data_IF_352706067731
#
_entry.id   IF_352706067731
#
_cell.length_a   1.000
_cell.length_b   1.000
_cell.length_c   1.000
_cell.angle_alpha   90.00
_cell.angle_beta   90.00
_cell.angle_gamma   90.00
#
_symmetry.space_group_name_H-M   'P 1'
#
loop_
_entity.id
_entity.type
_entity.pdbx_description
1 polymer ?
#
# COMPACT_ATOMS: atom_id res chain seq x y z
N UNK A 1 24.01 -12.12 -4.84
CA UNK A 1 22.68 -12.17 -5.05
C UNK A 1 22.16 -10.70 -3.65
N UNK A 2 22.57 -10.54 -3.17
CA UNK A 2 22.43 -9.48 -2.06
C UNK A 2 23.34 -7.74 -2.50
N UNK A 3 23.69 -8.47 -2.66
CA UNK A 3 25.06 -6.98 -3.28
C UNK A 3 24.52 -6.29 -4.87
N UNK A 4 24.09 -7.47 -5.53
CA UNK A 4 23.33 -7.27 -6.72
C UNK A 4 22.00 -6.95 -6.77
N UNK A 5 20.88 -7.12 -5.74
CA UNK A 5 19.57 -6.31 -5.32
C UNK A 5 20.00 -4.99 -4.82
N UNK A 6 20.97 -4.46 -4.06
CA UNK A 6 21.10 -3.10 -3.53
C UNK A 6 21.59 -2.36 -4.77
N UNK A 7 22.44 -2.73 -5.89
CA UNK A 7 23.07 -2.42 -6.71
C UNK A 7 22.01 -1.97 -7.60
N UNK A 8 20.94 -2.70 -8.11
CA UNK A 8 20.08 -2.03 -8.83
C UNK A 8 19.15 -1.38 -8.51
N UNK A 9 18.97 -0.77 -7.00
CA UNK A 9 18.18 -0.49 -6.42
C UNK A 9 18.30 1.59 -7.20
N UNK A 10 17.15 2.17 -7.56
CA UNK A 10 17.23 3.48 -8.28
C UNK A 10 17.07 4.36 -7.33
N UNK A 11 17.95 4.74 -6.05
CA UNK A 11 18.74 5.66 -5.46
C UNK A 11 19.31 6.32 -5.07
N UNK A 12 19.43 7.59 -4.13
CA UNK A 12 20.50 7.75 -3.29
C UNK A 12 21.78 7.07 -2.91
N UNK A 13 23.12 7.29 -2.91
CA UNK A 13 24.03 6.53 -2.42
C UNK A 13 24.05 6.03 -0.91
N UNK A 14 23.63 7.01 0.07
CA UNK A 14 23.07 6.62 1.26
C UNK A 14 22.02 5.56 1.37
N UNK A 15 20.96 5.45 0.97
CA UNK A 15 20.18 4.66 0.75
C UNK A 15 20.29 3.62 0.26
N UNK A 16 21.05 3.28 -0.92
CA UNK A 16 21.51 2.36 -1.22
C UNK A 16 22.81 1.56 -0.51
N UNK A 17 23.85 2.22 -0.03
CA UNK A 17 24.68 1.80 1.43
C UNK A 17 23.84 0.99 2.03
N UNK A 18 22.77 1.62 2.75
CA UNK A 18 22.08 1.10 3.70
C UNK A 18 21.34 -0.05 3.26
N UNK A 19 20.92 -0.51 2.59
CA UNK A 19 20.36 -1.28 1.98
C UNK A 19 21.61 -2.51 1.91
N UNK A 20 22.66 -2.01 1.39
CA UNK A 20 23.67 -2.94 0.98
C UNK A 20 24.52 -4.07 2.49
N UNK A 21 24.63 -3.15 3.57
CA UNK A 21 24.39 -3.21 4.91
C UNK A 21 23.86 -4.19 5.65
N UNK A 22 22.42 -4.08 5.05
CA UNK A 22 21.33 -5.23 5.95
C UNK A 22 21.00 -6.09 4.65
N UNK A 23 21.94 -7.35 4.70
CA UNK A 23 21.77 -8.51 3.75
C UNK A 23 20.05 -9.20 4.49
N UNK A 24 19.25 -8.72 3.46
CA UNK A 24 17.58 -9.24 3.07
C UNK A 24 17.30 -10.20 4.28
N UNK A 25 17.92 -11.57 3.14
CA UNK A 25 18.01 -13.16 3.98
C UNK A 25 17.88 -13.46 5.30
N UNK A 26 18.82 -12.15 6.08
CA UNK A 26 19.13 -12.06 7.46
C UNK A 26 17.53 -12.04 8.47
N UNK A 27 17.07 -11.48 7.73
CA UNK A 27 15.60 -10.57 8.16
C UNK A 27 14.14 -11.45 7.72
N UNK A 28 14.53 -12.19 6.25
CA UNK A 28 13.31 -13.46 6.34
C UNK A 28 13.16 -14.33 7.15
N UNK A 29 11.80 -14.90 7.41
CA UNK A 29 12.12 -16.72 8.24
C UNK A 29 12.57 -17.60 7.10
N UNK A 30 12.19 -19.23 7.23
CA UNK A 30 12.54 -20.00 6.75
C UNK A 30 11.19 -20.23 5.99
N UNK A 31 10.33 -20.25 6.26
CA UNK A 31 9.02 -20.23 5.78
C UNK A 31 8.26 -18.57 4.91
N UNK A 32 7.87 -18.85 3.66
CA UNK A 32 7.39 -18.09 2.82
C UNK A 32 6.78 -18.46 1.57
N UNK A 33 5.52 -17.42 1.29
CA UNK A 33 4.33 -17.72 0.50
C UNK A 33 4.90 -17.05 -0.88
N UNK A 34 5.48 -17.86 -1.63
CA UNK A 34 5.18 -17.41 -3.10
C UNK A 34 4.22 -17.14 -3.96
N UNK A 35 3.26 -17.93 -3.90
CA UNK A 35 1.49 -18.03 -4.66
C UNK A 35 0.78 -18.35 -3.47
N UNK A 36 -0.40 -17.48 -3.74
CA UNK A 36 -1.98 -17.47 -3.04
C UNK A 36 -2.79 -18.57 -3.37
N UNK A 37 -2.12 -19.72 -4.23
CA UNK A 37 -2.85 -21.45 -4.27
C UNK A 37 -1.24 -22.12 -3.79
N UNK A 38 -0.84 -21.89 -3.84
CA UNK A 38 0.90 -22.89 -3.85
C UNK A 38 1.05 -23.08 -2.64
N UNK A 39 1.09 -23.98 -2.18
CA UNK A 39 2.15 -24.54 -1.02
C UNK A 39 3.16 -23.52 -0.65
N UNK A 40 3.74 -23.13 0.77
CA UNK A 40 4.70 -22.26 1.12
C UNK A 40 5.95 -23.23 0.57
N UNK A 41 7.27 -22.16 0.52
CA UNK A 41 8.52 -22.36 0.22
C UNK A 41 9.18 -22.45 1.33
N UNK A 42 9.89 -23.53 2.15
CA UNK A 42 10.82 -23.74 2.88
C UNK A 42 12.18 -23.80 2.32
N UNK A 43 13.18 -22.82 2.77
CA UNK A 43 14.40 -22.48 2.77
C UNK A 43 15.31 -23.99 3.08
N UNK A 44 14.89 -24.55 3.60
CA UNK A 44 15.79 -25.90 4.46
C UNK A 44 15.98 -27.03 3.16
N UNK A 45 14.23 -27.01 2.68
CA UNK A 45 13.84 -27.35 1.66
C UNK A 45 13.56 -27.22 0.34
N UNK A 46 14.44 -26.45 0.08
CA UNK A 46 14.31 -25.43 -1.40
C UNK A 46 15.29 -23.98 -1.18
N UNK A 47 16.74 -24.80 -0.91
CA UNK A 47 17.46 -22.99 -0.44
C UNK A 47 17.63 -22.36 -1.88
N UNK A 48 18.23 -23.07 -2.91
CA UNK A 48 18.51 -22.23 -4.39
C UNK A 48 16.90 -21.05 -4.69
N UNK A 49 15.61 -22.24 -4.59
CA UNK A 49 14.41 -21.45 -4.91
C UNK A 49 14.23 -20.52 -3.77
N UNK A 50 14.17 -20.46 -2.61
CA UNK A 50 13.98 -19.62 -1.36
C UNK A 50 15.07 -18.66 -2.07
N UNK A 51 16.28 -18.52 -2.19
CA UNK A 51 16.90 -17.57 -2.77
C UNK A 51 16.52 -16.60 -3.50
N UNK A 52 16.15 -17.38 -4.72
CA UNK A 52 15.86 -16.85 -6.07
C UNK A 52 14.73 -15.55 -5.58
N UNK A 53 14.14 -16.19 -5.40
CA UNK A 53 12.22 -15.73 -4.46
C UNK A 53 12.84 -14.48 -3.91
N UNK A 54 13.41 -14.50 -2.33
CA UNK A 54 14.08 -13.38 -1.56
C UNK A 54 14.91 -12.19 -2.56
N UNK A 55 15.29 -12.62 -2.92
CA UNK A 55 16.41 -11.42 -3.41
C UNK A 55 15.83 -11.08 -5.58
N UNK A 56 14.67 -11.20 -5.55
CA UNK A 56 13.82 -10.56 -6.78
C UNK A 56 13.39 -9.52 -6.13
N UNK A 57 12.78 -8.67 -7.12
CA UNK A 57 12.54 -7.58 -7.17
C UNK A 57 11.25 -6.60 -6.27
N UNK A 58 10.34 -8.30 -6.15
CA UNK A 58 8.89 -7.91 -5.25
C UNK A 58 9.01 -7.78 -3.66
N UNK A 59 7.99 -8.40 -2.95
CA UNK A 59 7.95 -8.25 -2.22
C UNK A 59 7.87 -9.73 -1.92
N UNK A 60 8.27 -10.35 -0.25
CA UNK A 60 8.49 -11.61 -0.14
C UNK A 60 6.83 -11.89 0.81
N UNK A 61 5.99 -12.45 0.75
CA UNK A 61 5.44 -12.62 1.36
C UNK A 61 5.73 -13.75 2.91
N UNK A 62 5.34 -13.15 3.77
CA UNK A 62 6.27 -13.64 5.33
C UNK A 62 5.26 -14.47 6.10
N UNK A 63 4.03 -13.98 5.78
CA UNK A 63 2.66 -14.59 6.78
C UNK A 63 1.20 -14.42 5.87
N UNK A 64 1.02 -15.70 5.87
CA UNK A 64 -0.67 -15.40 5.28
C UNK A 64 -1.73 -15.91 6.40
N UNK A 65 -2.66 -15.52 5.97
CA UNK A 65 -3.85 -16.02 7.13
C UNK A 65 -4.11 -15.06 8.12
N UNK A 66 -3.34 -14.04 8.75
CA UNK A 66 -2.84 -14.10 9.97
C UNK A 66 -2.13 -15.21 10.59
N UNK A 67 -0.96 -15.97 9.98
CA UNK A 67 -0.76 -16.93 10.97
C UNK A 67 -1.22 -18.29 10.70
N UNK A 68 -2.58 -18.38 10.11
CA UNK A 68 -3.10 -19.55 10.15
C UNK A 68 -3.42 -20.24 8.77
N UNK A 69 -3.89 -21.43 8.45
CA UNK A 69 -4.13 -22.24 7.47
C UNK A 69 -5.11 -21.90 6.35
N UNK A 70 -5.34 -21.39 5.70
CA UNK A 70 -6.35 -21.42 4.59
C UNK A 70 -6.43 -22.07 3.30
N UNK A 71 -7.54 -22.43 2.55
CA UNK A 71 -7.64 -22.88 1.34
C UNK A 71 -6.79 -21.98 0.15
N UNK A 72 -6.83 -20.77 0.77
CA UNK A 72 -5.87 -19.62 -0.48
C UNK A 72 -4.89 -18.93 0.58
N UNK A 73 -3.61 -18.91 0.30
CA UNK A 73 -2.80 -17.96 1.09
C UNK A 73 -3.17 -16.33 0.87
N UNK A 74 -4.46 -15.75 2.10
CA UNK A 74 -4.10 -14.19 1.62
C UNK A 74 -3.04 -14.01 2.79
N UNK A 75 -1.84 -12.75 2.04
CA UNK A 75 -1.00 -12.24 2.72
C UNK A 75 -1.52 -11.58 3.95
N UNK A 76 -0.66 -11.43 5.06
CA UNK A 76 -1.10 -11.07 6.27
C UNK A 76 0.15 -10.18 6.42
N UNK A 77 1.47 -10.84 6.24
CA UNK A 77 2.88 -9.92 6.45
C UNK A 77 4.06 -10.03 5.09
N UNK A 78 4.26 -9.07 4.89
CA UNK A 78 5.70 -9.41 3.84
C UNK A 78 6.68 -8.70 4.26
N UNK A 79 7.83 -9.25 3.61
CA UNK A 79 9.40 -8.22 3.31
C UNK A 79 8.65 -7.70 1.67
N UNK A 80 8.84 -5.96 1.99
CA UNK A 80 8.22 -5.20 0.90
C UNK A 80 9.16 -5.26 0.00
N UNK A 81 8.81 -4.48 -1.19
CA UNK A 81 9.57 -4.77 -2.08
C UNK A 81 10.37 -3.52 -2.18
N UNK A 82 12.15 -3.88 -2.80
CA UNK A 82 13.07 -2.95 -1.97
C UNK A 82 13.15 -1.55 -2.68
N UNK A 83 12.72 -1.68 -3.86
CA UNK A 83 12.46 -0.38 -4.59
C UNK A 83 11.46 0.46 -3.89
N UNK A 84 10.62 -0.14 -3.93
CA UNK A 84 9.58 0.89 -3.00
C UNK A 84 9.99 1.27 -1.69
N UNK A 85 10.57 0.58 -0.84
CA UNK A 85 11.39 0.72 0.41
C UNK A 85 11.73 1.95 0.11
N UNK A 86 13.03 1.65 -1.01
CA UNK A 86 14.34 2.95 -1.00
C UNK A 86 13.44 4.18 -1.47
N UNK A 87 12.31 4.62 -2.42
CA UNK A 87 11.17 5.50 -2.29
C UNK A 87 10.94 5.91 -1.41
N UNK A 88 10.09 4.57 -0.72
CA UNK A 88 9.43 5.68 0.61
C UNK A 88 10.76 6.40 1.64
N UNK A 89 11.69 5.78 2.02
CA UNK A 89 13.03 6.01 2.58
C UNK A 89 12.67 7.58 1.84
N UNK A 90 13.31 7.39 0.90
CA UNK A 90 13.76 8.87 0.37
C UNK A 90 12.28 9.82 0.16
N UNK A 91 11.60 9.84 0.31
CA UNK A 91 10.23 10.49 0.16
C UNK A 91 10.09 11.11 2.06
N UNK A 92 10.21 10.27 3.28
CA UNK A 92 10.50 10.28 4.16
C UNK A 92 11.37 11.54 4.35
N UNK A 93 12.53 11.50 3.65
CA UNK A 93 14.06 12.77 3.94
C UNK A 93 14.61 11.45 4.96
N UNK A 94 14.38 10.23 4.96
CA UNK A 94 15.47 10.14 6.83
C UNK A 94 16.91 10.28 6.14
N UNK A 95 17.35 10.50 7.57
CA UNK A 95 18.78 10.68 7.38
C UNK A 95 19.24 11.09 8.51
N UNK A 96 20.57 11.32 8.85
CA UNK A 96 21.48 11.31 10.31
C UNK A 96 20.92 12.36 11.23
N UNK A 97 20.45 11.79 12.31
CA UNK A 97 19.77 12.58 13.67
C UNK A 97 18.45 12.54 13.55
N UNK A 98 17.54 11.58 11.87
CA UNK A 98 16.12 11.71 11.99
C UNK A 98 15.70 10.31 13.26
N UNK A 99 14.37 11.19 14.50
CA UNK A 99 13.66 10.58 14.75
C UNK A 99 12.38 10.01 14.18
N UNK A 100 12.74 8.35 13.86
CA UNK A 100 11.55 7.71 12.91
C UNK A 100 10.68 7.20 13.68
N UNK A 101 9.20 7.35 13.54
CA UNK A 101 8.30 6.20 13.30
C UNK A 101 7.74 5.58 12.06
N UNK A 102 8.33 3.87 12.99
CA UNK A 102 7.96 2.82 11.53
C UNK A 102 6.41 2.23 12.20
N UNK A 103 5.42 2.38 11.21
CA UNK A 103 4.47 1.33 11.64
C UNK A 103 4.02 0.23 10.28
N UNK A 104 4.77 -0.86 11.04
CA UNK A 104 4.53 -1.91 10.86
C UNK A 104 6.15 -2.67 10.79
N UNK A 105 6.36 -3.22 11.51
CA UNK A 105 7.97 -3.91 11.57
C UNK A 105 7.82 -4.67 10.92
N UNK A 106 7.17 -6.07 10.60
CA UNK A 106 6.90 -6.98 10.06
C UNK A 106 8.43 -7.65 10.17
N UNK A 107 9.19 -7.95 8.90
CA UNK A 107 10.82 -8.29 9.11
C UNK A 107 11.79 -8.21 10.00
N UNK A 108 11.45 -6.84 10.57
CA UNK A 108 12.33 -5.31 10.71
C UNK A 108 12.90 -5.63 9.95
N UNK A 109 13.91 -5.59 8.64
CA UNK A 109 14.45 -5.45 7.61
C UNK A 109 14.29 -3.82 7.28
N UNK A 110 13.24 -3.01 7.21
CA UNK A 110 13.17 -2.05 7.18
C UNK A 110 13.62 -0.90 7.81
N UNK A 111 13.22 -1.53 8.92
CA UNK A 111 13.87 -1.05 10.77
C UNK A 111 15.02 -0.84 10.86
N UNK A 112 16.20 -1.67 10.45
CA UNK A 112 17.37 -1.58 10.45
C UNK A 112 18.13 -0.97 9.30
N UNK A 113 17.71 -0.99 8.31
CA UNK A 113 17.84 0.11 7.15
C UNK A 113 17.41 1.86 7.76
N UNK A 114 15.86 1.92 7.89
CA UNK A 114 15.79 3.39 9.43
C UNK A 114 17.21 3.27 10.34
N UNK A 115 17.28 2.66 11.10
CA UNK A 115 18.78 3.18 11.56
C UNK A 115 19.57 3.19 11.30
N UNK A 116 20.00 2.46 10.97
CA UNK A 116 21.67 2.85 10.26
C UNK A 116 21.29 3.81 9.17
N UNK A 117 20.13 4.61 8.53
CA UNK A 117 20.60 6.01 7.83
C UNK A 117 20.23 7.16 8.86
N UNK A 118 19.37 7.00 9.99
CA UNK A 118 19.29 7.90 11.17
C UNK A 118 20.28 7.78 12.24
N UNK A 119 21.11 6.87 11.83
CA UNK A 119 22.73 7.17 12.85
C UNK A 119 22.42 7.20 14.62
N UNK A 120 23.74 7.30 14.67
CA UNK A 120 24.15 7.48 16.07
C UNK A 120 22.94 8.68 17.29
N UNK A 121 22.71 9.40 16.61
CA UNK A 121 22.04 11.02 16.85
C UNK A 121 20.44 11.17 16.44
N UNK A 122 20.13 9.71 16.22
CA UNK A 122 18.77 9.79 15.18
C UNK A 122 18.32 8.42 16.37
N UNK A 123 16.93 8.22 15.93
CA UNK A 123 16.31 7.05 16.63
C UNK A 123 15.04 6.53 15.79
N UNK A 124 14.75 4.78 15.89
CA UNK A 124 13.85 4.25 14.70
C UNK A 124 12.54 4.11 16.32
N UNK A 125 11.69 4.56 16.52
CA UNK A 125 10.42 3.23 16.91
C UNK A 125 9.63 2.70 15.89
N UNK A 126 9.68 1.49 15.96
CA UNK A 126 8.83 0.75 15.18
C UNK A 126 7.41 0.10 15.63
N UNK A 127 6.97 -0.14 15.48
CA UNK A 127 5.43 -0.26 15.91
C UNK A 127 4.83 -2.03 14.82
N UNK A 128 4.63 -2.89 15.27
CA UNK A 128 4.17 -4.40 14.92
C UNK A 128 2.88 -4.60 15.95
N UNK A 129 1.49 -4.82 15.21
CA UNK A 129 0.59 -5.61 15.93
C UNK A 129 0.78 -6.89 16.56
N UNK A 130 1.06 -7.82 15.25
CA UNK A 130 0.92 -9.23 15.61
C UNK A 130 2.09 -9.67 16.63
N UNK A 131 2.01 -10.19 17.52
CA UNK A 131 2.88 -10.33 18.81
C UNK A 131 3.91 -11.73 18.39
N UNK A 132 3.45 -12.47 17.09
CA UNK A 132 4.57 -13.77 16.62
C UNK A 132 5.30 -13.07 15.33
N UNK A 133 4.84 -11.97 14.73
CA UNK A 133 5.89 -10.91 13.92
C UNK A 133 6.53 -10.48 14.67
N UNK A 134 6.70 -9.83 15.52
CA UNK A 134 6.91 -8.81 16.82
C UNK A 134 7.98 -9.48 17.74
N UNK A 135 7.87 -10.68 17.79
CA UNK A 135 8.90 -11.79 18.30
C UNK A 135 10.09 -11.94 17.40
N UNK A 136 9.71 -12.12 15.95
CA UNK A 136 10.57 -12.62 14.72
C UNK A 136 11.31 -11.91 15.05
N UNK A 137 10.84 -10.33 14.75
CA UNK A 137 11.55 -9.23 14.18
C UNK A 137 12.43 -8.61 15.34
N UNK A 138 11.70 -8.72 16.81
CA UNK A 138 12.97 -8.55 17.80
C UNK A 138 13.92 -9.29 18.29
N UNK A 139 14.02 -10.75 17.49
CA UNK A 139 15.25 -11.76 17.38
C UNK A 139 16.10 -10.74 16.76
N UNK A 140 15.42 -10.51 15.12
CA UNK A 140 16.55 -10.18 13.83
C UNK A 140 16.98 -8.51 14.73
N UNK A 141 16.44 -8.16 14.84
CA UNK A 141 16.65 -6.07 15.95
C UNK A 141 17.81 -6.20 16.86
N UNK A 142 17.47 -7.71 17.70
CA UNK A 142 18.86 -7.91 18.17
C UNK A 142 19.81 -6.73 18.74
N UNK A 143 20.80 -6.56 17.63
CA UNK A 143 21.82 -5.79 18.36
C UNK A 143 22.09 -4.53 16.98
N UNK A 144 20.62 -4.08 17.11
CA UNK A 144 20.47 -2.65 15.67
C UNK A 144 19.39 -1.56 17.00
N UNK A 145 20.03 -0.09 17.37
CA UNK A 145 19.52 0.33 17.81
C UNK A 145 17.76 0.81 17.25
N UNK A 146 16.71 0.32 17.47
CA UNK A 146 15.55 0.25 17.51
C UNK A 146 14.69 -0.22 18.43
N UNK A 147 13.74 0.51 18.56
CA UNK A 147 12.74 0.54 19.96
C UNK A 147 11.88 -0.06 19.11
N UNK A 148 11.52 -1.72 19.55
CA UNK A 148 10.41 -2.57 18.82
C UNK A 148 9.04 -2.32 19.97
N UNK A 149 8.19 -1.77 20.22
CA UNK A 149 7.00 -1.53 20.36
C UNK A 149 5.68 -2.74 19.99
N UNK A 150 5.72 -3.49 20.44
CA UNK A 150 4.33 -4.46 20.43
C UNK A 150 3.05 -3.62 20.37
N UNK A 151 2.56 -3.81 19.38
CA UNK A 151 1.41 -2.39 19.61
C UNK A 151 1.13 -1.85 18.15
N UNK A 152 0.09 -0.87 18.66
CA UNK A 152 -0.49 0.26 17.20
C UNK A 152 -0.48 1.84 17.65
N UNK A 153 0.16 2.09 19.08
CA UNK A 153 0.48 2.95 19.81
C UNK A 153 1.99 3.64 20.19
N UNK A 154 2.35 4.60 19.76
CA UNK A 154 4.09 4.80 20.09
C UNK A 154 4.09 5.11 21.40
N UNK A 155 5.49 5.17 22.20
CA UNK A 155 5.29 5.71 23.50
C UNK A 155 4.82 6.95 24.06
N UNK A 156 4.17 7.16 24.94
CA UNK A 156 3.47 8.54 25.72
C UNK A 156 5.17 9.48 25.22
N UNK A 157 4.54 10.71 24.91
CA UNK A 157 5.17 12.20 24.74
C UNK A 157 6.34 11.73 24.01
N UNK A 158 6.45 10.73 23.09
CA UNK A 158 7.61 10.47 22.08
C UNK A 158 7.28 11.54 20.53
N UNK A 159 7.84 12.21 20.19
CA UNK A 159 7.99 12.98 19.04
C UNK A 159 8.91 12.51 17.87
N UNK A 160 8.44 12.55 16.30
CA UNK A 160 9.19 11.89 15.61
C UNK A 160 9.26 13.34 14.29
N UNK A 161 10.53 13.13 13.51
CA UNK A 161 10.84 13.83 12.21
C UNK A 161 10.27 13.64 11.19
N UNK A 162 10.34 12.31 11.33
CA UNK A 162 9.08 11.12 9.89
C UNK A 162 8.71 10.47 10.23
N UNK A 163 7.69 9.84 9.79
CA UNK A 163 6.82 8.53 10.18
C UNK A 163 6.36 8.00 8.99
N UNK A 164 6.58 6.82 8.69
CA UNK A 164 6.62 5.61 7.30
C UNK A 164 6.10 4.88 7.99
N UNK A 165 4.45 4.35 7.32
CA UNK A 165 3.55 3.80 7.43
C UNK A 165 4.14 2.67 6.35
N UNK A 166 4.45 0.94 6.62
CA UNK A 166 4.66 0.02 5.83
C UNK A 166 3.62 -1.34 5.81
N UNK A 167 2.02 -0.44 5.79
CA UNK A 167 0.89 -0.68 5.51
C UNK A 167 -0.40 0.55 5.23
N UNK A 168 -1.61 -0.20 4.47
CA UNK A 168 -2.08 0.60 3.56
C UNK A 168 -3.49 1.29 4.85
N UNK A 169 -3.20 2.90 4.39
CA UNK A 169 -4.43 2.98 5.45
C UNK A 169 -5.85 3.58 4.69
N UNK A 170 -6.75 3.55 5.41
CA UNK A 170 -7.89 4.19 4.58
C UNK A 170 -8.15 6.03 5.61
N UNK A 171 -7.89 5.94 6.70
CA UNK A 171 -8.00 6.74 7.45
C UNK A 171 -6.52 6.99 8.12
N UNK A 172 -5.84 8.39 8.17
CA UNK A 172 -4.43 8.76 9.00
C UNK A 172 -4.76 8.80 10.10
N UNK A 173 -4.31 7.74 10.85
CA UNK A 173 -4.44 7.89 12.60
C UNK A 173 -4.34 9.24 12.75
N UNK A 174 -5.07 9.75 14.12
CA UNK A 174 -4.18 11.47 14.53
C UNK A 174 -2.87 11.06 15.29
N UNK A 175 -2.84 10.31 15.80
CA UNK A 175 -1.67 9.92 16.33
C UNK A 175 -0.26 10.11 15.45
N UNK A 176 -0.31 9.27 14.16
CA UNK A 176 0.53 9.82 12.92
C UNK A 176 0.62 11.27 13.01
N UNK A 177 -0.22 11.83 12.76
CA UNK A 177 -0.29 13.58 12.62
C UNK A 177 0.29 14.48 13.84
N UNK A 178 -0.45 13.98 14.87
CA UNK A 178 0.12 14.80 15.73
C UNK A 178 1.59 14.26 16.55
N UNK A 179 2.30 13.16 16.39
CA UNK A 179 3.17 12.81 16.76
C UNK A 179 4.48 13.53 16.11
N UNK A 180 4.22 13.74 15.15
CA UNK A 180 5.34 14.42 13.70
C UNK A 180 5.67 15.95 13.59
N UNK A 181 6.75 16.04 13.77
CA UNK A 181 7.07 17.48 13.77
C UNK A 181 6.58 18.06 12.88
N UNK A 182 6.24 19.79 13.05
CA UNK A 182 5.72 20.74 12.02
C UNK A 182 6.30 20.64 10.57
N UNK A 183 7.53 20.36 10.36
CA UNK A 183 7.68 20.42 9.03
C UNK A 183 8.09 18.74 8.82
N UNK A 184 7.67 17.71 9.59
CA UNK A 184 8.01 15.98 9.38
C UNK A 184 6.95 15.53 8.01
N UNK A 185 7.72 14.54 8.12
CA UNK A 185 7.24 13.90 6.80
C UNK A 185 6.18 12.40 7.18
N UNK A 186 5.02 12.07 6.44
CA UNK A 186 4.17 11.46 6.93
C UNK A 186 4.19 10.32 5.77
N UNK A 187 4.85 9.24 5.00
CA UNK A 187 4.53 8.93 4.15
C UNK A 187 3.88 7.33 4.58
N UNK A 188 2.94 7.14 3.76
CA UNK A 188 2.34 5.66 3.73
C UNK A 188 1.34 5.56 2.57
N UNK A 189 1.02 4.22 2.08
CA UNK A 189 0.09 3.84 1.41
C UNK A 189 -1.47 4.81 1.92
N UNK A 190 -1.93 5.11 0.56
CA UNK A 190 -3.26 5.57 0.90
C UNK A 190 -4.01 4.87 0.21
N UNK A 191 -5.36 4.55 0.38
CA UNK A 191 -6.23 4.38 -0.55
C UNK A 191 -7.86 4.74 0.20
N UNK A 192 -8.99 5.22 -0.11
CA UNK A 192 -9.61 5.80 0.80
C UNK A 192 -10.76 3.99 0.75
N UNK A 193 -11.27 3.54 -0.14
CA UNK A 193 -11.71 2.42 -0.06
C UNK A 193 -10.83 1.19 0.39
N UNK A 194 -11.20 0.03 0.97
CA UNK A 194 -10.91 -1.07 0.81
C UNK A 194 -11.26 -1.83 -0.08
N UNK A 195 -9.83 -2.47 -1.24
CA UNK A 195 -10.54 -2.73 -2.24
C UNK A 195 -9.36 -3.96 -2.92
N UNK A 196 -9.50 -4.70 -3.73
CA UNK A 196 -8.83 -5.75 -4.31
C UNK A 196 -7.77 -4.76 -5.57
N UNK A 197 -7.43 -3.27 -4.97
CA UNK A 197 -6.27 -2.84 -6.17
C UNK A 197 -5.73 -1.74 -5.44
N UNK A 198 -4.21 -1.09 -6.03
CA UNK A 198 -3.39 -0.60 -5.42
C UNK A 198 -3.90 0.16 -4.33
N UNK A 199 -2.58 0.82 -3.44
CA UNK A 199 -2.86 1.85 -2.79
C UNK A 199 -1.65 2.75 -2.75
N UNK A 200 -1.72 4.02 -3.56
CA UNK A 200 -0.69 4.45 -3.79
C UNK A 200 -0.07 4.96 -2.38
N UNK A 201 1.34 5.42 -2.97
CA UNK A 201 1.97 5.98 -1.55
C UNK A 201 1.85 7.37 -1.41
N UNK A 202 1.50 8.37 -0.52
CA UNK A 202 1.67 9.49 -0.48
C UNK A 202 2.65 10.49 0.59
N UNK A 203 3.11 11.34 0.39
CA UNK A 203 4.26 11.84 1.49
C UNK A 203 3.70 13.44 1.92
N UNK A 204 3.32 13.33 2.86
CA UNK A 204 2.49 14.14 3.65
C UNK A 204 3.08 14.95 4.46
N UNK A 205 3.46 16.50 4.85
CA UNK A 205 3.65 17.20 5.83
C UNK A 205 2.53 18.21 6.24
N UNK A 206 2.55 18.28 7.79
CA UNK A 206 1.71 19.31 8.25
C UNK A 206 1.66 20.29 7.54
N UNK A 207 0.22 21.31 8.05
CA UNK A 207 0.16 22.54 8.20
C UNK A 207 -0.66 22.90 8.69
N UNK A 208 0.14 24.10 9.68
CA UNK A 208 -0.72 24.35 11.02
C UNK A 208 -1.07 23.21 12.10
N UNK A 209 -1.75 23.20 12.96
CA UNK A 209 -2.25 22.40 13.93
C UNK A 209 -2.80 20.68 13.14
N UNK A 210 -3.62 20.93 12.27
CA UNK A 210 -4.80 19.92 12.24
C UNK A 210 -5.35 19.72 10.77
N UNK A 211 -4.29 20.07 10.06
CA UNK A 211 -4.11 19.84 8.33
C UNK A 211 -3.09 18.79 8.02
N UNK A 212 -2.59 18.02 7.45
CA UNK A 212 -1.64 17.59 6.48
C UNK A 212 -2.23 17.91 4.90
N UNK A 213 -1.10 17.77 4.23
CA UNK A 213 -0.88 18.03 2.54
C UNK A 213 -0.04 17.25 2.07
N UNK A 214 0.13 16.47 1.06
CA UNK A 214 1.80 16.57 0.22
C UNK A 214 0.92 15.75 -1.09
N UNK A 215 2.15 15.60 -1.87
CA UNK A 215 1.46 14.36 -3.04
C UNK A 215 1.86 13.25 -3.05
N UNK A 216 1.22 12.43 -3.85
CA UNK A 216 1.39 10.91 -4.27
C UNK A 216 2.66 10.74 -5.07
N UNK A 217 3.36 9.57 -4.54
CA UNK A 217 5.10 9.33 -4.75
C UNK A 217 5.25 8.66 -5.70
N UNK A 218 4.47 7.20 -5.85
CA UNK A 218 4.18 5.72 -6.52
C UNK A 218 3.21 5.24 -6.25
N UNK A 219 3.14 4.09 -6.90
CA UNK A 219 2.55 3.22 -7.29
C UNK A 219 2.72 1.92 -5.83
N UNK A 220 1.55 1.40 -5.58
CA UNK A 220 1.90 0.10 -4.36
C UNK A 220 1.14 -0.51 -3.96
N UNK A 221 1.34 -1.85 -3.85
CA UNK A 221 -0.12 -2.96 -2.60
C UNK A 221 0.52 -3.04 -1.69
N UNK A 222 -0.10 -2.35 -1.38
CA UNK A 222 0.03 -3.09 0.67
C UNK A 222 -1.19 -3.40 1.35
N UNK A 223 -0.98 -4.13 2.30
CA UNK A 223 -1.70 -4.95 2.93
C UNK A 223 -2.44 -4.14 3.82
N UNK A 224 -3.52 -4.27 4.15
CA UNK A 224 -4.47 -3.22 4.87
C UNK A 224 -3.88 -3.11 6.63
N UNK A 225 -3.50 -2.06 7.19
CA UNK A 225 -3.24 -2.18 8.95
C UNK A 225 -4.69 -2.25 8.92
N UNK A 226 -4.16 -4.05 9.80
CA UNK A 226 -5.16 -4.56 10.66
C UNK A 226 -6.15 -3.98 11.47
N UNK A 227 -6.27 -2.35 12.06
CA UNK A 227 -7.48 -1.73 12.45
C UNK A 227 -8.26 -1.66 11.77
N UNK A 228 -8.24 -1.52 10.51
CA UNK A 228 -8.59 -0.88 9.50
C UNK A 228 -9.00 -1.77 8.16
N UNK A 229 -8.88 -3.04 8.73
CA UNK A 229 -9.59 -4.44 7.88
C UNK A 229 -11.42 -4.61 8.06
N UNK A 230 -11.70 -3.99 6.79
CA UNK A 230 -13.17 -4.74 6.92
C UNK A 230 -13.03 -6.17 6.54
N UNK A 231 -14.42 -6.46 7.02
CA UNK A 231 -14.70 -8.37 6.30
C UNK A 231 -14.57 -8.03 5.09
N UNK A 232 -14.37 -8.71 3.92
CA UNK A 232 -14.10 -9.11 2.75
C UNK A 232 -15.59 -9.03 2.53
N UNK A 233 -15.83 -8.58 1.59
CA UNK A 233 -17.61 -8.26 1.58
C UNK A 233 -17.92 -9.28 0.06
N UNK A 234 -19.02 -9.60 0.19
CA UNK A 234 -19.34 -10.42 -1.24
C UNK A 234 -18.85 -9.08 -2.19
N UNK A 235 -18.77 -10.09 -3.63
CA UNK A 235 -18.36 -9.42 -4.68
C UNK A 235 -19.61 -8.80 -5.33
N UNK A 236 -19.88 -6.95 -5.73
CA UNK A 236 -20.99 -6.83 -5.54
C UNK A 236 -21.85 -7.18 -6.89
N UNK A 237 -23.08 -7.25 -6.47
CA UNK A 237 -23.77 -7.98 -7.51
C UNK A 237 -23.99 -9.29 -8.11
N UNK A 238 -23.47 -10.04 -7.46
CA UNK A 238 -23.40 -11.39 -7.40
C UNK A 238 -24.61 -12.08 -7.60
N UNK A 239 -24.94 -13.20 -8.54
CA UNK A 239 -26.52 -13.75 -8.91
C UNK A 239 -27.37 -12.56 -9.07
N UNK A 240 -26.80 -11.43 -9.36
CA UNK A 240 -27.87 -10.29 -9.73
C UNK A 240 -28.02 -9.87 -11.27
N UNK A 241 -29.02 -10.04 -12.02
CA UNK A 241 -29.14 -9.60 -13.71
C UNK A 241 -29.05 -8.19 -13.87
N UNK A 242 -28.23 -7.79 -14.86
CA UNK A 242 -27.60 -6.15 -14.96
C UNK A 242 -29.20 -5.63 -15.25
N UNK A 243 -29.53 -4.54 -14.57
CA UNK A 243 -30.55 -3.40 -14.97
C UNK A 243 -30.47 -2.47 -16.12
N UNK A 244 -28.74 -2.21 -16.27
CA UNK A 244 -28.46 -1.45 -17.40
C UNK A 244 -27.40 -2.08 -17.84
N UNK A 245 -26.61 -2.34 -19.55
CA UNK A 245 -25.71 -2.59 -19.95
C UNK A 245 -25.37 -1.34 -20.68
N UNK A 246 -23.76 -0.95 -21.12
CA UNK A 246 -23.46 0.23 -21.67
C UNK A 246 -21.96 -0.28 -22.00
N UNK A 247 -21.39 0.36 -23.36
CA UNK A 247 -20.23 0.09 -23.38
C UNK A 247 -19.90 1.43 -23.23
N UNK A 248 -18.05 0.91 -22.89
CA UNK A 248 -16.86 2.22 -22.79
C UNK A 248 -15.74 1.68 -23.95
N UNK A 249 -15.38 3.23 -24.40
CA UNK A 249 -14.17 2.95 -24.70
C UNK A 249 -13.14 2.44 -24.42
N UNK A 250 -12.55 1.78 -23.67
CA UNK A 250 -11.73 1.18 -22.85
C UNK A 250 -12.09 -0.56 -21.98
N UNK A 251 -11.19 -1.13 -21.76
CA UNK A 251 -11.35 -2.03 -21.12
C UNK A 251 -10.66 -2.03 -19.52
N UNK A 252 -10.80 -3.26 -19.00
CA UNK A 252 -10.14 -3.36 -17.64
C UNK A 252 -8.57 -3.56 -17.85
N UNK A 253 -8.11 -3.96 -19.12
CA UNK A 253 -6.74 -4.42 -19.27
C UNK A 253 -5.99 -2.61 -19.50
N UNK A 254 -6.96 -1.89 -20.03
CA UNK A 254 -6.52 -0.13 -20.65
C UNK A 254 -6.40 0.48 -19.09
N UNK A 255 -7.13 0.04 -18.21
CA UNK A 255 -7.07 0.54 -16.85
C UNK A 255 -6.05 0.55 -15.62
N UNK A 256 -5.66 -1.34 -15.97
CA UNK A 256 -4.84 -1.94 -15.08
C UNK A 256 -3.24 -1.45 -15.84
N UNK A 257 -3.47 -2.31 -16.98
CA UNK A 257 -1.84 -1.22 -17.61
C UNK A 257 -1.87 0.27 -16.84
N UNK A 258 -0.28 0.51 -16.96
CA UNK A 258 0.55 1.71 -16.20
C UNK A 258 -0.14 2.23 -15.32
N UNK A 259 -1.45 1.84 -14.59
CA UNK A 259 -1.83 2.24 -12.99
C UNK A 259 -2.60 3.03 -12.92
N UNK A 260 -3.30 3.31 -14.41
CA UNK A 260 -3.95 4.47 -14.75
C UNK A 260 -5.59 4.05 -13.63
N UNK A 261 -5.57 3.05 -13.49
CA UNK A 261 -6.96 2.41 -12.33
C UNK A 261 -6.99 3.17 -11.16
N UNK A 262 -5.75 3.71 -10.41
CA UNK A 262 -5.77 4.38 -9.32
C UNK A 262 -5.93 5.64 -9.41
N UNK A 263 -5.65 6.05 -10.77
CA UNK A 263 -5.93 7.69 -11.00
C UNK A 263 -7.14 7.92 -11.07
N UNK A 264 -8.12 6.61 -11.58
CA UNK A 264 -9.58 6.83 -11.74
C UNK A 264 -10.36 6.73 -10.53
N UNK A 265 -9.80 6.04 -9.54
CA UNK A 265 -10.07 5.21 -8.10
C UNK A 265 -9.73 6.66 -6.73
N UNK A 266 -9.01 8.12 -7.20
CA UNK A 266 -8.85 9.06 -6.97
C UNK A 266 -9.84 10.10 -7.19
N UNK A 267 -10.58 9.93 -8.04
CA UNK A 267 -11.42 10.77 -9.06
C UNK A 267 -12.83 10.16 -8.50
N UNK A 268 -13.01 9.05 -7.72
CA UNK A 268 -14.42 8.70 -7.61
C UNK A 268 -14.98 8.35 -6.15
N UNK A 269 -15.30 9.55 -5.63
CA UNK A 269 -15.71 9.41 -4.08
C UNK A 269 -16.78 8.45 -4.05
N UNK A 270 -16.56 7.81 -2.81
CA UNK A 270 -17.86 6.49 -2.41
C UNK A 270 -17.91 5.28 -3.47
N UNK A 271 -16.72 5.30 -4.42
CA UNK A 271 -17.10 4.03 -5.26
C UNK A 271 -15.83 3.13 -4.61
N UNK A 272 -15.96 2.42 -4.18
CA UNK A 272 -15.48 0.76 -3.76
C UNK A 272 -14.87 0.18 -5.51
N UNK A 273 -13.62 0.21 -5.99
CA UNK A 273 -12.98 -0.28 -7.13
C UNK A 273 -12.09 -1.43 -6.45
N UNK A 274 -12.43 -2.69 -7.45
CA UNK A 274 -11.53 -3.60 -7.18
C UNK A 274 -11.43 -4.56 -8.72
N UNK A 275 -10.29 -4.88 -8.59
CA UNK A 275 -9.68 -5.81 -9.97
C UNK A 275 -9.73 -7.62 -9.65
N UNK A 276 -10.58 -8.15 -10.34
CA UNK A 276 -10.69 -9.82 -10.28
C UNK A 276 -10.31 -10.43 -12.10
N UNK A 277 -10.64 -11.30 -11.69
CA UNK A 277 -10.42 -12.46 -13.08
C UNK A 277 -11.62 -13.04 -12.97
N UNK A 278 -12.59 -13.66 -13.89
CA UNK A 278 -13.52 -14.41 -14.61
C UNK A 278 -13.58 -14.98 -15.79
N UNK A 279 -14.04 -16.12 -15.88
CA UNK A 279 -14.33 -16.77 -17.23
C UNK A 279 -14.82 -15.76 -17.74
N UNK A 280 -14.49 -15.27 -19.40
CA UNK A 280 -14.53 -14.82 -20.37
C UNK A 280 -14.48 -15.31 -21.78
N UNK A 281 -15.61 -15.57 -22.53
CA UNK A 281 -15.79 -16.09 -24.40
C UNK A 281 -14.82 -16.86 -24.12
N UNK A 282 -14.55 -17.91 -22.67
CA UNK A 282 -13.92 -19.48 -23.10
C UNK A 282 -12.71 -19.56 -22.62
N UNK A 283 -12.14 -18.15 -21.69
CA UNK A 283 -10.53 -17.93 -20.96
C UNK A 283 -10.88 -16.94 -19.82
N UNK A 284 -9.69 -16.85 -19.02
CA UNK A 284 -10.02 -15.96 -18.26
C UNK A 284 -10.02 -14.59 -18.73
N UNK A 285 -10.23 -13.82 -18.02
CA UNK A 285 -10.51 -12.68 -18.61
C UNK A 285 -10.43 -11.27 -16.89
N UNK A 286 -9.77 -10.53 -17.07
CA UNK A 286 -9.62 -9.10 -15.81
C UNK A 286 -10.55 -8.62 -16.31
N UNK A 287 -11.45 -8.54 -14.75
CA UNK A 287 -12.79 -7.15 -14.82
C UNK A 287 -12.12 -6.02 -13.87
N UNK A 288 -12.81 -5.16 -13.76
CA UNK A 288 -13.05 -4.29 -13.07
C UNK A 288 -14.38 -4.10 -12.27
N UNK A 289 -14.27 -4.26 -10.91
CA UNK A 289 -15.84 -4.58 -10.16
C UNK A 289 -15.89 -3.26 -9.97
N UNK A 290 -17.22 -2.14 -9.99
CA UNK A 290 -17.03 -1.47 -8.44
C UNK A 290 -18.63 -1.18 -7.75
N UNK A 291 -18.56 -0.94 -6.85
CA UNK A 291 -19.56 -0.83 -5.41
C UNK A 291 -19.98 0.69 -4.86
N UNK A 292 -21.05 0.72 -4.56
CA UNK A 292 -21.20 1.56 -3.96
C UNK A 292 -21.63 1.96 -2.51
N UNK A 293 -22.14 2.81 -1.35
CA UNK A 293 -22.61 2.55 -0.95
C UNK A 293 -24.26 1.91 -0.23
N UNK A 294 -24.78 2.49 -1.66
CA UNK A 294 -26.42 2.17 -1.70
C UNK A 294 -27.24 0.86 -2.44
N UNK A 295 -25.76 0.37 -2.14
CA UNK A 295 -25.67 -0.80 -3.38
C UNK A 295 -25.67 -1.21 -4.66
N UNK A 296 -25.51 -0.03 -5.23
CA UNK A 296 -25.42 -0.28 -6.65
C UNK A 296 -23.36 -1.04 -7.18
N UNK A 297 -24.01 -1.38 -8.18
CA UNK A 297 -22.44 -2.38 -8.47
C UNK A 297 -22.54 -2.16 -10.12
N UNK A 298 -21.05 -2.51 -10.19
CA UNK A 298 -20.76 -2.40 -11.90
C UNK A 298 -19.62 -3.12 -11.86
N UNK A 299 -19.69 -4.19 -13.42
CA UNK A 299 -18.72 -4.93 -13.61
C UNK A 299 -18.36 -4.24 -14.95
N UNK A 300 -16.76 -4.14 -15.24
CA UNK A 300 -16.68 -3.61 -16.91
C UNK A 300 -15.94 -4.72 -16.89
N UNK A 301 -16.28 -5.63 -18.34
CA UNK A 301 -15.55 -7.01 -18.88
C UNK A 301 -14.52 -6.22 -19.90
N UNK A 302 -14.06 -7.99 -19.99
CA UNK A 302 -12.77 -7.64 -21.09
C UNK A 302 -12.80 -6.73 -22.69
N UNK A 303 -14.35 -7.14 -23.02
CA UNK A 303 -14.82 -6.54 -24.37
C UNK A 303 -15.68 -4.94 -24.11
N UNK A 304 -15.47 -4.60 -23.00
CA UNK A 304 -15.67 -2.89 -22.48
C UNK A 304 -16.81 -2.99 -22.48
N UNK A 305 -18.12 -4.11 -22.37
CA UNK A 305 -19.13 -3.98 -21.87
C UNK A 305 -19.04 -3.66 -20.08
N UNK A 306 -20.14 -2.86 -19.63
CA UNK A 306 -20.44 -2.87 -18.08
C UNK A 306 -21.61 -3.33 -17.78
N UNK A 307 -22.00 -3.79 -17.16
CA UNK A 307 -22.87 -4.10 -16.93
C UNK A 307 -22.82 -3.82 -15.39
N UNK A 308 -24.01 -3.47 -15.15
CA UNK A 308 -24.67 -2.63 -13.96
C UNK A 308 -26.17 -2.57 -13.43
N UNK A 309 -26.43 -2.41 -11.84
CA UNK A 309 -27.46 -2.11 -11.16
C UNK A 309 -27.48 -1.13 -9.56
N UNK A 310 -28.56 -0.73 -9.74
CA UNK A 310 -28.92 0.03 -8.42
C UNK A 310 -28.75 1.31 -9.03
N UNK A 311 -29.00 2.30 -7.93
CA UNK A 311 -29.35 3.62 -8.28
C UNK A 311 -28.13 4.79 -8.65
N UNK A 312 -27.12 4.43 -8.24
CA UNK A 312 -26.03 4.93 -8.53
C UNK A 312 -25.18 4.91 -9.68
N UNK A 313 -24.90 5.58 -11.06
CA UNK A 313 -24.88 5.25 -12.12
C UNK A 313 -23.09 5.42 -12.33
N UNK A 314 -22.63 3.46 -11.84
CA UNK A 314 -21.42 3.85 -11.61
C UNK A 314 -20.31 3.86 -13.57
N UNK A 315 -20.88 3.27 -14.13
CA UNK A 315 -20.85 2.86 -15.71
C UNK A 315 -20.23 4.86 -15.64
N UNK A 316 -21.16 5.18 -15.82
CA UNK A 316 -21.37 6.67 -16.40
C UNK A 316 -19.99 7.56 -15.61
N UNK A 317 -19.92 7.32 -14.28
CA UNK A 317 -19.00 8.04 -12.99
C UNK A 317 -17.45 7.42 -13.73
N UNK A 318 -17.01 6.28 -14.11
CA UNK A 318 -15.72 5.40 -14.34
C UNK A 318 -15.75 6.44 -15.67
N UNK A 319 -16.58 6.39 -16.70
CA UNK A 319 -16.59 6.85 -17.91
C UNK A 319 -16.10 8.19 -17.66
N UNK A 320 -16.75 9.04 -17.27
CA UNK A 320 -16.50 10.96 -16.70
C UNK A 320 -14.81 10.76 -16.31
N UNK A 321 -14.20 9.92 -14.91
CA UNK A 321 -12.96 9.90 -14.71
C UNK A 321 -12.00 10.01 -15.77
N UNK A 322 -12.22 8.55 -16.57
CA UNK A 322 -11.41 8.46 -17.41
C UNK A 322 -11.19 9.16 -18.29
N UNK A 323 -12.77 9.76 -19.64
CA UNK A 323 -12.82 11.25 -20.27
C UNK A 323 -11.98 12.54 -19.85
N UNK A 324 -12.07 12.92 -18.59
CA UNK A 324 -11.50 13.78 -17.91
C UNK A 324 -9.68 13.86 -17.47
N UNK A 325 -9.41 12.47 -17.54
CA UNK A 325 -7.87 12.06 -16.93
C UNK A 325 -7.47 12.08 -18.65
N UNK A 326 -8.19 11.65 -19.84
CA UNK A 326 -7.72 11.56 -21.19
C UNK A 326 -7.44 12.90 -21.72
N UNK A 327 -8.95 13.68 -21.61
CA UNK A 327 -9.04 15.14 -21.63
C UNK A 327 -7.56 16.06 -21.11
N UNK A 328 -6.76 15.45 -20.14
CA UNK A 328 -5.62 16.40 -19.68
C UNK A 328 -4.33 15.31 -20.10
N UNK A 329 -4.09 14.02 -20.60
CA UNK A 329 -3.38 13.56 -21.19
C UNK A 329 -2.37 12.47 -20.50
N UNK A 330 -3.55 11.72 -19.44
CA UNK A 330 -3.00 10.79 -18.22
C UNK A 330 -2.14 11.53 -17.69
N UNK A 331 -2.07 12.23 -16.57
CA UNK A 331 -1.05 13.30 -15.56
C UNK A 331 -0.53 12.01 -15.05
N UNK A 332 0.81 11.94 -14.76
CA UNK A 332 1.25 10.87 -13.58
C UNK A 332 0.68 11.02 -12.15
N UNK A 333 0.59 10.09 -11.72
CA UNK A 333 0.00 9.72 -10.02
C UNK A 333 0.50 11.07 -8.97
N UNK A 334 2.07 11.67 -9.44
CA UNK A 334 2.87 12.38 -8.24
C UNK A 334 2.01 13.71 -8.81
N UNK A 335 0.81 14.31 -9.81
CA UNK A 335 0.37 15.66 -10.30
C UNK A 335 -0.59 15.32 -9.42
N UNK A 336 -1.00 14.19 -8.73
CA UNK A 336 -2.40 14.33 -7.44
C UNK A 336 -1.39 14.56 -6.38
N UNK A 337 -2.65 14.88 -5.48
CA UNK A 337 -1.93 15.47 -4.30
C UNK A 337 -3.38 15.33 -3.16
N UNK A 338 -2.60 14.99 -1.45
CA UNK A 338 -3.78 14.71 -0.72
C UNK A 338 -3.70 15.82 0.64
N UNK A 339 -4.83 16.41 0.69
CA UNK A 339 -5.00 16.97 1.98
C UNK A 339 -6.32 16.29 3.06
N UNK A 340 -6.13 16.31 4.54
CA UNK A 340 -6.61 15.69 5.19
C UNK A 340 -6.38 16.79 6.73
N UNK A 341 -7.77 16.28 7.25
CA UNK A 341 -7.86 16.91 8.43
C UNK A 341 -7.37 15.95 9.58
N UNK A 342 -6.89 16.79 10.59
CA UNK A 342 -6.61 15.39 11.59
C UNK A 342 -7.86 15.36 12.59
N UNK A 343 -9.01 16.11 12.44
CA UNK A 343 -9.87 15.59 13.42
C UNK A 343 -11.38 15.66 12.19
N UNK A 344 -11.63 15.06 11.18
CA UNK A 344 -12.05 14.69 9.44
C UNK A 344 -11.94 13.46 9.02
N UNK A 345 -12.38 12.74 9.23
CA UNK A 345 -12.73 11.82 7.86
C UNK A 345 -12.84 12.09 6.81
N UNK A 346 -12.58 13.13 6.18
CA UNK A 346 -12.50 13.43 5.09
C UNK A 346 -10.97 13.86 4.56
N UNK A 347 -11.49 13.45 2.86
CA UNK A 347 -9.46 13.05 2.56
C UNK A 347 -9.93 14.22 1.14
N UNK A 348 -9.24 15.30 1.16
CA UNK A 348 -9.64 16.04 -0.42
C UNK A 348 -8.25 15.15 -1.20
N UNK A 349 -8.48 14.43 -2.20
CA UNK A 349 -7.83 14.56 -3.33
C UNK A 349 -7.85 15.72 -4.63
N UNK A 350 -6.67 16.27 -5.11
CA UNK A 350 -7.04 17.13 -6.12
C UNK A 350 -5.47 17.08 -7.23
N UNK A 351 -6.08 17.81 -8.26
CA UNK A 351 -5.07 17.73 -9.16
C UNK A 351 -5.04 19.60 -10.10
N UNK A 352 -4.91 20.03 -11.21
CA UNK A 352 -4.14 20.68 -11.87
C UNK A 352 -6.10 21.14 -12.18
N UNK A 353 -6.70 20.26 -12.49
CA UNK A 353 -8.03 19.89 -13.12
C UNK A 353 -9.30 19.83 -12.94
N UNK A 354 -9.16 19.33 -10.73
CA UNK A 354 -10.15 19.08 -10.40
C UNK A 354 -9.58 18.83 -9.03
N UNK A 355 -11.04 18.81 -8.25
CA UNK A 355 -10.60 17.76 -6.59
C UNK A 355 -12.26 17.31 -6.04
N UNK A 356 -11.74 16.30 -6.06
CA UNK A 356 -12.57 15.17 -5.36
C UNK A 356 -12.43 15.22 -3.53
N UNK A 357 -13.72 14.58 -3.24
CA UNK A 357 -13.58 14.82 -1.52
C UNK A 357 -14.31 13.30 -0.67
N UNK A 358 -13.06 12.41 -0.69
CA UNK A 358 -13.50 11.17 -0.15
C UNK A 358 -13.75 11.36 1.26
N UNK A 359 -15.15 10.69 1.94
CA UNK A 359 -15.57 10.23 3.06
C UNK A 359 -15.45 8.98 3.59
N UNK A 360 -14.62 8.35 4.75
CA UNK A 360 -14.06 7.37 4.89
C UNK A 360 -14.02 7.02 6.27
#
# INVERSE_FOLDING_TARGET
MHAELARRLDTTDAIRAAFADHPRHRFIPDLVWPDIQGLPLIRSAAPARWASYIYGDDAVVTQANDGRGGPVNEPSSSSSAPQLMADMIAAARVGPGTRVLEIGTGTGWNAAILSSLAGPTGAVTSLEIDPGIAEHARTRLKDTPVELVHGTVPPEGSAFDAAIATCAASRIPREWIERVEPEGRIVLPWGPYPGSHSTPVVALSRVGAEKVTGRFVCEAYFMRDRTQRVPKGEFPGMGRDAESTRVVPFTPADLIEDDRLTRVMLMLPGVRIGVGMRPFSGDLGFIVHMGAPDASWAYLWPDGSVHQGGATPLADLLRRAHDLLADHGWPPLRDFSLQAGVADATYRVSTGFGAWEHRV
#
